data_IF_245824917664
#
_entry.id   IF_245824917664
#
_cell.length_a   1.000
_cell.length_b   1.000
_cell.length_c   1.000
_cell.angle_alpha   90.00
_cell.angle_beta   90.00
_cell.angle_gamma   90.00
#
_symmetry.space_group_name_H-M   'P 1'
#
loop_
_entity.id
_entity.type
_entity.pdbx_description
1 polymer ?
#
# COMPACT_ATOMS: atom_id res chain seq x y z
N UNK A 1 -5.84 -14.32 4.57
CA UNK A 1 -6.67 -13.63 4.68
C UNK A 1 -7.99 -14.97 6.02
N UNK A 2 -7.91 -14.06 7.53
CA UNK A 2 -9.16 -14.96 8.26
C UNK A 2 -10.43 -15.45 7.98
N UNK A 3 -11.13 -14.75 7.03
CA UNK A 3 -12.48 -14.23 6.99
C UNK A 3 -13.36 -14.16 5.49
N UNK A 4 -13.48 -15.44 4.78
CA UNK A 4 -13.76 -15.35 3.44
C UNK A 4 -14.96 -15.24 3.23
N UNK A 5 -16.20 -15.40 4.51
CA UNK A 5 -17.57 -15.20 4.05
C UNK A 5 -17.84 -13.62 4.21
N UNK A 6 -17.13 -12.92 5.14
CA UNK A 6 -17.33 -11.33 4.98
C UNK A 6 -16.85 -10.60 3.72
N UNK A 7 -15.55 -11.31 3.17
CA UNK A 7 -15.07 -10.70 2.10
C UNK A 7 -15.75 -11.17 0.89
N UNK A 8 -16.90 -11.94 0.77
CA UNK A 8 -17.82 -12.47 -0.48
C UNK A 8 -19.66 -11.72 0.23
N UNK A 9 -19.18 -11.35 1.69
CA UNK A 9 -20.20 -10.46 2.15
C UNK A 9 -20.30 -8.95 1.36
N UNK A 10 -19.12 -8.85 1.27
CA UNK A 10 -18.33 -7.57 1.06
C UNK A 10 -18.41 -6.79 -0.76
N UNK A 11 -18.05 -7.91 -1.50
CA UNK A 11 -18.44 -8.11 -2.43
C UNK A 11 -19.48 -7.61 -3.24
N UNK A 12 -20.54 -8.08 -2.28
CA UNK A 12 -21.77 -7.12 -2.94
C UNK A 12 -22.10 -5.89 -2.93
N UNK A 13 -21.44 -5.26 -1.63
CA UNK A 13 -21.44 -3.74 -1.62
C UNK A 13 -20.72 -2.75 -2.67
N UNK A 14 -21.15 -1.88 -3.48
CA UNK A 14 -20.66 -1.29 -4.61
C UNK A 14 -20.06 -0.32 -3.92
N UNK A 15 -19.96 0.21 -2.72
CA UNK A 15 -19.23 1.46 -2.18
C UNK A 15 -17.79 0.83 -1.89
N UNK A 16 -17.54 -0.79 -2.12
CA UNK A 16 -16.26 -1.02 -1.81
C UNK A 16 -15.56 -1.41 -3.06
N UNK A 17 -14.67 0.06 -3.85
CA UNK A 17 -13.64 -0.79 -4.83
C UNK A 17 -12.42 -0.49 -4.65
N UNK A 18 -12.01 -1.04 -3.90
CA UNK A 18 -10.28 -1.35 -3.29
C UNK A 18 -9.98 -2.07 -2.19
N UNK A 19 -8.71 -2.82 -1.99
CA UNK A 19 -8.55 -3.03 -0.92
C UNK A 19 -7.12 -3.49 -0.64
N UNK A 20 -6.24 -3.35 0.51
CA UNK A 20 -5.23 -3.51 0.88
C UNK A 20 -4.54 -4.95 0.90
N UNK A 21 -3.34 -5.19 0.18
CA UNK A 21 -3.30 -6.62 -0.12
C UNK A 21 -1.57 -6.48 0.18
N UNK A 22 -1.00 -6.02 0.92
CA UNK A 22 0.46 -6.11 1.20
C UNK A 22 0.29 -6.56 2.73
N UNK A 23 1.15 -6.85 3.28
CA UNK A 23 1.37 -7.22 4.67
C UNK A 23 1.41 -4.99 5.69
N UNK A 24 1.55 -5.08 6.81
CA UNK A 24 1.83 -3.71 6.75
C UNK A 24 3.06 -3.59 6.85
N UNK A 25 3.12 -2.28 6.93
CA UNK A 25 4.43 -1.58 6.39
C UNK A 25 5.67 -1.18 7.36
N UNK A 26 6.63 -1.49 7.77
CA UNK A 26 7.73 -2.14 8.79
C UNK A 26 9.48 -1.64 8.18
N UNK A 27 9.86 -0.20 8.52
CA UNK A 27 10.43 -0.07 7.41
C UNK A 27 12.08 -0.89 8.07
N UNK A 28 12.48 -1.43 7.07
CA UNK A 28 13.93 -2.37 7.50
C UNK A 28 13.35 -3.79 8.46
N UNK A 29 12.41 -3.33 8.81
CA UNK A 29 11.82 -4.81 9.95
C UNK A 29 10.97 -6.00 9.34
N UNK A 30 10.28 -5.61 8.34
CA UNK A 30 9.07 -6.31 7.66
C UNK A 30 9.44 -6.29 6.47
N UNK A 31 10.09 -8.06 6.35
CA UNK A 31 10.28 -8.77 4.79
C UNK A 31 9.10 -8.57 3.99
N UNK A 32 9.34 -8.27 2.56
CA UNK A 32 8.26 -8.66 1.76
C UNK A 32 6.82 -7.81 1.60
N UNK A 33 6.76 -6.68 2.60
CA UNK A 33 5.48 -5.91 3.04
C UNK A 33 5.18 -5.21 1.50
N UNK A 34 6.10 -4.99 0.25
CA UNK A 34 5.67 -4.79 -0.81
C UNK A 34 4.95 -5.75 -1.74
N UNK A 35 4.99 -6.89 -1.73
CA UNK A 35 4.70 -7.67 -2.36
C UNK A 35 2.71 -7.90 -2.37
N UNK A 36 2.15 -7.39 -2.95
CA UNK A 36 0.93 -7.32 -3.33
C UNK A 36 0.14 -8.81 -4.28
N UNK A 37 1.50 -9.52 -5.23
CA UNK A 37 1.15 -10.40 -5.96
C UNK A 37 0.10 -11.49 -5.86
N UNK A 38 0.16 -11.97 -4.66
CA UNK A 38 -0.79 -13.10 -4.29
C UNK A 38 -2.19 -12.95 -3.60
N UNK A 39 -1.73 -12.22 -2.79
CA UNK A 39 -3.17 -11.35 -2.72
C UNK A 39 -3.82 -10.65 -3.67
N UNK A 40 -3.08 -9.91 -5.01
CA UNK A 40 -4.17 -9.14 -5.83
C UNK A 40 -4.36 -10.35 -6.22
N UNK A 41 -4.43 -11.64 -6.65
CA UNK A 41 -5.53 -12.46 -7.50
C UNK A 41 -6.64 -12.94 -7.03
N UNK A 42 -6.80 -13.13 -5.74
CA UNK A 42 -8.32 -12.81 -5.04
C UNK A 42 -8.59 -11.43 -4.86
N UNK A 43 -8.33 -10.17 -4.80
CA UNK A 43 -8.66 -9.12 -5.59
C UNK A 43 -9.55 -8.64 -6.07
N UNK A 44 -8.82 -8.90 -7.64
CA UNK A 44 -8.97 -9.14 -8.20
C UNK A 44 -10.05 -9.72 -9.44
N UNK A 45 -10.22 -11.06 -8.42
CA UNK A 45 -11.23 -12.18 -8.69
C UNK A 45 -12.59 -11.45 -8.18
N UNK A 46 -12.84 -10.52 -7.02
CA UNK A 46 -14.17 -9.62 -6.32
C UNK A 46 -14.08 -8.44 -7.49
N UNK A 47 -13.23 -8.58 -8.24
CA UNK A 47 -13.11 -7.02 -8.84
C UNK A 47 -13.49 -5.66 -8.34
N UNK A 48 -12.21 -6.28 -7.62
CA UNK A 48 -11.38 -5.17 -6.39
C UNK A 48 -9.84 -4.21 -6.71
N UNK A 49 -10.05 -3.15 -6.72
CA UNK A 49 -8.43 -2.22 -6.68
C UNK A 49 -7.84 -2.55 -5.82
N UNK A 50 -6.67 -3.73 -6.41
CA UNK A 50 -5.47 -4.15 -5.22
C UNK A 50 -4.42 -2.74 -4.99
N UNK A 51 -4.46 -2.12 -4.05
CA UNK A 51 -2.68 -1.48 -3.41
C UNK A 51 -2.23 -1.50 -2.41
N UNK A 52 -0.77 -1.60 -1.98
CA UNK A 52 -0.03 -1.70 -1.48
C UNK A 52 -0.56 -0.33 -0.10
N UNK A 53 0.39 -0.59 1.07
CA UNK A 53 -0.05 -0.01 2.46
C UNK A 53 0.86 1.33 2.79
N UNK A 54 1.30 2.20 3.30
CA UNK A 54 2.60 3.41 3.61
C UNK A 54 3.56 2.75 3.50
N UNK A 55 4.55 3.97 2.76
CA UNK A 55 5.80 3.87 3.13
C UNK A 55 6.57 5.09 3.40
N UNK A 56 7.93 5.38 4.01
CA UNK A 56 8.60 6.14 4.44
C UNK A 56 9.18 6.73 2.76
N UNK A 57 9.26 7.91 2.63
CA UNK A 57 9.93 8.51 0.95
C UNK A 57 10.94 8.78 0.89
N UNK A 58 12.18 8.40 2.22
CA UNK A 58 12.83 9.12 2.52
C UNK A 58 13.74 7.36 2.56
N UNK A 59 15.55 7.55 3.28
CA UNK A 59 16.31 6.71 3.22
C UNK A 59 16.73 7.31 5.26
N UNK A 60 16.34 8.59 5.42
CA UNK A 60 16.75 8.83 6.43
C UNK A 60 15.82 8.57 7.52
N UNK A 61 16.29 8.37 9.23
CA UNK A 61 15.85 8.76 10.13
C UNK A 61 14.41 9.64 10.37
N UNK A 62 13.39 9.22 10.38
CA UNK A 62 12.39 10.01 10.75
C UNK A 62 12.25 10.47 12.23
N UNK A 63 12.80 11.45 12.43
CA UNK A 63 12.51 11.86 13.87
C UNK A 63 11.12 12.09 14.27
N UNK A 64 10.26 11.87 15.76
CA UNK A 64 9.42 12.14 15.89
C UNK A 64 8.18 11.32 15.46
N UNK A 65 8.41 10.37 13.84
CA UNK A 65 7.29 9.33 13.80
C UNK A 65 7.59 8.17 14.54
N UNK A 66 5.68 7.64 14.59
CA UNK A 66 5.60 6.20 15.26
C UNK A 66 6.16 4.91 14.59
N UNK A 67 6.67 5.55 13.04
CA UNK A 67 7.74 3.97 12.58
C UNK A 67 9.32 4.61 12.88
N UNK A 68 10.10 3.66 12.97
CA UNK A 68 11.69 3.62 13.65
C UNK A 68 12.41 3.07 12.26
N UNK A 69 13.57 3.85 12.21
CA UNK A 69 14.20 3.19 11.06
C UNK A 69 14.32 3.75 9.94
N UNK A 70 15.45 3.62 8.89
CA UNK A 70 15.08 4.30 8.19
C UNK A 70 14.66 2.91 6.54
N UNK A 71 14.03 3.37 5.68
CA UNK A 71 13.39 2.85 4.74
C UNK A 71 14.48 2.50 3.55
N UNK A 72 15.27 0.96 3.81
CA UNK A 72 16.47 0.84 3.08
C UNK A 72 15.77 0.96 1.22
N UNK A 73 14.55 0.62 1.08
CA UNK A 73 14.54 0.99 -0.53
C UNK A 73 13.11 1.92 -1.16
N UNK A 74 13.52 2.44 -0.94
CA UNK A 74 12.04 3.73 -1.14
C UNK A 74 11.86 4.05 -2.24
N UNK A 75 12.65 3.54 -3.54
CA UNK A 75 12.17 3.26 -5.03
C UNK A 75 11.58 2.25 -5.02
N UNK A 76 11.57 1.12 -4.42
CA UNK A 76 11.20 -0.02 -4.30
C UNK A 76 9.63 0.19 -4.20
N UNK A 77 9.59 1.34 -3.06
CA UNK A 77 8.08 1.03 -2.58
C UNK A 77 7.52 1.94 -3.80
N UNK A 78 7.73 2.96 -3.91
CA UNK A 78 7.60 3.92 -4.71
C UNK A 78 7.11 3.38 -6.31
N UNK A 79 7.95 2.54 -7.18
CA UNK A 79 7.26 1.54 -8.27
C UNK A 79 6.61 0.82 -7.67
N UNK A 80 6.11 0.21 -6.34
CA UNK A 80 4.93 -0.64 -6.38
C UNK A 80 4.12 0.27 -6.06
N UNK A 81 3.95 1.42 -5.51
CA UNK A 81 2.77 2.19 -5.74
C UNK A 81 2.37 2.74 -6.67
N UNK A 82 3.30 2.92 -7.86
CA UNK A 82 2.57 3.65 -9.36
C UNK A 82 2.12 2.49 -9.88
N UNK A 83 2.61 1.02 -9.20
CA UNK A 83 1.06 -0.19 -9.87
C UNK A 83 -0.03 -0.47 -9.13
N UNK A 84 -0.18 -0.06 -8.25
CA UNK A 84 -0.88 0.09 -7.36
C UNK A 84 -2.46 0.70 -7.56
N UNK A 85 -3.69 0.41 -7.55
CA UNK A 85 -4.93 0.91 -7.97
C UNK A 85 -5.57 1.60 -6.77
N UNK A 86 -5.02 1.50 -5.75
CA UNK A 86 -5.69 2.22 -4.73
C UNK A 86 -4.75 3.37 -4.27
N UNK A 87 -5.15 3.87 -3.05
CA UNK A 87 -4.62 5.26 -2.43
C UNK A 87 -3.28 4.44 -1.65
N UNK A 88 -1.79 4.88 -2.04
CA UNK A 88 -1.16 4.70 -0.88
C UNK A 88 -0.07 5.43 -0.24
N UNK A 89 -0.15 5.81 0.86
CA UNK A 89 -0.28 6.75 2.06
C UNK A 89 1.29 6.48 1.49
N UNK A 90 2.09 8.28 2.31
CA UNK A 90 3.20 8.29 2.48
C UNK A 90 3.38 8.71 4.53
N UNK A 91 4.60 7.71 4.96
CA UNK A 91 4.43 7.72 6.33
C UNK A 91 5.55 8.95 7.06
N UNK A 92 5.95 9.79 5.95
CA UNK A 92 6.95 10.26 6.62
C UNK A 92 6.21 11.27 7.49
N UNK A 93 7.05 11.93 8.11
CA UNK A 93 6.93 12.88 8.90
C UNK A 93 6.49 14.26 8.41
N UNK A 94 5.77 15.29 8.53
CA UNK A 94 5.97 16.78 8.19
C UNK A 94 7.00 17.27 7.36
N UNK A 95 6.66 17.03 6.62
CA UNK A 95 8.17 17.99 5.68
C UNK A 95 9.35 17.55 5.69
N UNK A 96 9.18 16.06 5.13
CA UNK A 96 10.58 15.20 5.39
C UNK A 96 10.09 14.68 4.20
N UNK A 97 8.98 14.33 3.25
CA UNK A 97 8.83 13.88 2.16
C UNK A 97 9.62 14.00 0.99
N UNK A 98 9.70 13.04 0.24
CA UNK A 98 10.93 13.11 -1.04
C UNK A 98 10.08 12.31 -2.47
N UNK A 99 8.71 12.19 -2.09
CA UNK A 99 8.40 11.09 -3.63
C UNK A 99 6.89 11.61 -3.55
N UNK A 100 6.88 11.85 -4.84
CA UNK A 100 5.17 12.33 -5.08
C UNK A 100 4.68 11.23 -6.44
N UNK A 101 3.81 10.61 -5.77
CA UNK A 101 3.04 9.77 -6.75
C UNK A 101 1.53 10.40 -7.62
N UNK A 102 1.54 10.04 -8.55
CA UNK A 102 0.57 10.58 -9.24
C UNK A 102 -0.29 9.63 -9.75
N UNK A 103 -1.86 9.67 -9.05
CA UNK A 103 -2.26 8.59 -9.25
C UNK A 103 -3.39 9.06 -10.48
N UNK A 104 -3.20 8.06 -11.47
CA UNK A 104 -4.02 7.93 -12.52
C UNK A 104 -5.55 7.25 -12.64
N UNK A 105 -5.71 8.27 -12.71
CA UNK A 105 -7.57 8.05 -12.47
C UNK A 105 -8.23 7.93 -13.92
N UNK A 106 -8.40 6.27 -14.12
CA UNK A 106 -9.03 6.24 -15.32
C UNK A 106 -10.47 6.46 -14.90
N UNK A 107 -11.39 8.08 -15.38
CA UNK A 107 -12.49 7.79 -15.95
C UNK A 107 -13.07 7.40 -17.05
N UNK A 108 -13.70 6.46 -16.73
CA UNK A 108 -14.60 5.71 -18.16
C UNK A 108 -15.97 5.03 -17.58
#
# INVERSE_FOLDING_TARGET
MALPRHALQAAKATAVTQIRTSDDYGPGVRDGQWRIGRSSLLASALALASYKDEFLTTNQNETGGRLKGPEPFPLLQAAVATYSLGPVGFADGRGQNNIHTHTHTHMY
#
